data_IF_559849006410
#
_entry.id   IF_559849006410
#
_cell.length_a   1.000
_cell.length_b   1.000
_cell.length_c   1.000
_cell.angle_alpha   90.00
_cell.angle_beta   90.00
_cell.angle_gamma   90.00
#
_symmetry.space_group_name_H-M   'P 1'
#
loop_
_entity.id
_entity.type
_entity.pdbx_description
1 polymer ?
#
# COMPACT_ATOMS: atom_id res chain seq x y z
N UNK A 1 -21.91 -2.84 -28.81
CA UNK A 1 -21.69 -1.57 -29.20
C UNK A 1 -21.95 -0.92 -27.94
N UNK A 2 -21.41 -0.87 -26.55
CA UNK A 2 -21.05 -0.37 -25.97
C UNK A 2 -21.35 1.18 -25.65
N UNK A 3 -22.42 1.83 -25.76
CA UNK A 3 -22.47 3.75 -25.19
C UNK A 3 -22.74 4.36 -23.68
N UNK A 4 -21.60 4.61 -23.12
CA UNK A 4 -21.67 4.71 -21.89
C UNK A 4 -21.26 6.66 -22.19
N UNK A 5 -21.86 7.41 -21.38
CA UNK A 5 -21.83 8.91 -21.10
C UNK A 5 -20.48 9.00 -20.42
N UNK A 6 -20.30 10.70 -21.05
CA UNK A 6 -19.36 11.04 -20.35
C UNK A 6 -19.41 12.17 -19.85
N UNK A 7 -19.38 12.24 -17.94
CA UNK A 7 -19.35 13.64 -17.16
C UNK A 7 -18.25 14.06 -16.83
N UNK A 8 -18.16 14.92 -17.38
CA UNK A 8 -16.64 15.52 -16.77
C UNK A 8 -16.89 16.41 -15.38
N UNK A 9 -16.45 16.06 -13.98
CA UNK A 9 -15.86 16.72 -12.98
C UNK A 9 -14.87 16.30 -12.34
N UNK A 10 -13.90 16.74 -12.93
CA UNK A 10 -12.61 15.95 -11.74
C UNK A 10 -11.46 14.66 -12.32
N UNK A 11 -12.18 14.59 -13.93
CA UNK A 11 -10.61 13.48 -14.23
C UNK A 11 -11.02 11.99 -13.75
N UNK A 12 -12.14 11.38 -14.24
CA UNK A 12 -11.67 10.19 -14.38
C UNK A 12 -11.18 9.73 -15.72
N UNK A 13 -10.25 9.85 -16.23
CA UNK A 13 -9.53 9.06 -17.31
C UNK A 13 -10.31 7.54 -17.58
N UNK A 14 -11.49 7.81 -18.31
CA UNK A 14 -12.20 6.75 -19.08
C UNK A 14 -11.61 6.11 -20.46
N UNK A 15 -10.43 4.95 -20.17
CA UNK A 15 -10.43 4.55 -21.44
C UNK A 15 -11.82 4.01 -22.52
N UNK A 16 -11.58 4.09 -23.40
CA UNK A 16 -12.75 3.96 -24.46
C UNK A 16 -12.09 3.12 -24.73
N UNK A 17 -12.06 1.21 -25.00
CA UNK A 17 -11.83 0.26 -25.96
C UNK A 17 -12.50 0.49 -27.23
N UNK A 18 -12.05 0.78 -28.06
CA UNK A 18 -12.36 0.92 -29.84
C UNK A 18 -12.23 -0.96 -29.87
N UNK A 19 -13.15 -0.76 -31.25
CA UNK A 19 -12.89 -2.43 -31.73
C UNK A 19 -11.67 -2.69 -32.04
N UNK A 20 -11.03 -3.79 -31.37
CA UNK A 20 -9.77 -4.35 -31.99
C UNK A 20 -8.61 -3.88 -30.26
N UNK A 21 -9.13 -3.08 -29.83
CA UNK A 21 -8.13 -2.30 -28.66
C UNK A 21 -8.50 -4.47 -27.76
N UNK A 22 -7.14 -4.81 -27.53
CA UNK A 22 -7.44 -5.96 -26.61
C UNK A 22 -6.34 -5.64 -25.27
N UNK A 23 -7.12 -6.26 -23.89
CA UNK A 23 -6.82 -6.00 -22.76
C UNK A 23 -5.46 -7.21 -22.68
N UNK A 24 -4.14 -6.85 -22.25
CA UNK A 24 -3.12 -8.05 -22.31
C UNK A 24 -2.99 -7.90 -20.63
N UNK A 25 -1.97 -8.60 -20.43
CA UNK A 25 -1.26 -9.06 -18.40
C UNK A 25 -0.30 -9.18 -18.86
N UNK A 26 1.02 -8.15 -18.45
CA UNK A 26 1.86 -7.65 -18.13
C UNK A 26 2.34 -7.91 -16.56
N UNK A 27 3.99 -7.73 -16.55
CA UNK A 27 4.30 -8.00 -14.87
C UNK A 27 5.15 -6.95 -15.36
N UNK A 28 5.28 -6.10 -13.65
CA UNK A 28 5.82 -4.37 -13.17
C UNK A 28 7.03 -4.85 -13.39
N UNK A 29 7.81 -4.72 -14.73
CA UNK A 29 9.60 -4.74 -14.63
C UNK A 29 10.35 -4.06 -13.29
N UNK A 30 10.11 -3.02 -13.46
CA UNK A 30 10.32 -1.38 -12.25
C UNK A 30 9.42 -0.03 -11.74
N UNK A 31 9.31 -0.04 -11.21
CA UNK A 31 9.10 1.54 -11.13
C UNK A 31 10.18 2.51 -10.34
N UNK A 32 10.75 3.42 -11.38
CA UNK A 32 11.05 4.17 -11.10
C UNK A 32 10.86 5.75 -9.57
N UNK A 33 12.20 5.97 -8.98
CA UNK A 33 11.84 6.75 -8.01
C UNK A 33 11.03 7.86 -7.82
N UNK A 34 10.55 8.49 -9.61
CA UNK A 34 9.09 9.64 -9.40
C UNK A 34 8.31 8.40 -9.82
N UNK A 35 8.36 7.12 -9.43
CA UNK A 35 6.73 6.57 -10.14
C UNK A 35 6.47 5.97 -10.93
N UNK A 36 7.67 6.36 -12.09
CA UNK A 36 7.31 5.51 -14.10
C UNK A 36 7.50 4.30 -13.47
N UNK A 37 6.22 3.53 -14.00
CA UNK A 37 6.70 2.15 -14.19
C UNK A 37 7.19 1.76 -15.39
N UNK A 38 7.85 0.50 -15.49
CA UNK A 38 8.32 0.05 -16.73
C UNK A 38 7.84 -1.38 -16.35
N UNK A 39 6.78 -2.19 -17.36
CA UNK A 39 6.39 -3.61 -18.00
C UNK A 39 6.95 -4.28 -18.50
N UNK A 40 6.84 -5.26 -17.99
CA UNK A 40 7.64 -6.49 -18.94
C UNK A 40 6.62 -6.95 -19.57
N UNK A 41 6.58 -7.11 -21.34
CA UNK A 41 4.91 -7.54 -22.18
C UNK A 41 5.94 -8.68 -22.25
N UNK A 42 4.52 -9.82 -22.65
CA UNK A 42 5.03 -11.30 -23.26
C UNK A 42 5.68 -11.31 -24.54
N UNK A 43 6.55 -11.56 -24.66
CA UNK A 43 6.70 -11.56 -26.53
C UNK A 43 7.94 -10.20 -26.94
N UNK A 44 8.15 -8.99 -25.67
CA UNK A 44 8.91 -8.46 -25.47
C UNK A 44 10.45 -8.58 -25.11
N UNK A 45 11.86 -8.46 -25.45
CA UNK A 45 12.59 -8.48 -24.85
C UNK A 45 13.14 -7.70 -23.83
N UNK A 46 12.84 -6.61 -24.25
CA UNK A 46 13.04 -5.11 -23.20
C UNK A 46 11.68 -4.61 -22.47
N UNK A 47 11.55 -4.46 -21.01
CA UNK A 47 11.03 -3.40 -20.40
C UNK A 47 10.62 -2.53 -21.44
N UNK A 48 9.32 -2.25 -21.35
CA UNK A 48 8.33 -0.89 -22.25
C UNK A 48 8.21 -0.22 -20.85
N UNK A 49 8.51 1.12 -21.30
CA UNK A 49 7.71 2.49 -20.30
C UNK A 49 6.37 2.64 -20.48
N UNK A 50 5.68 2.10 -18.98
CA UNK A 50 3.90 1.77 -19.24
C UNK A 50 3.92 3.70 -18.68
N UNK A 51 2.52 4.40 -19.08
CA UNK A 51 1.50 5.08 -18.13
C UNK A 51 0.42 4.61 -17.16
N UNK A 52 -0.38 5.14 -16.66
CA UNK A 52 -0.63 4.98 -16.04
C UNK A 52 -2.18 5.41 -15.95
N UNK A 53 -3.51 4.79 -15.65
CA UNK A 53 -4.61 5.60 -15.28
C UNK A 53 -4.70 5.55 -13.87
N UNK A 54 -4.93 7.13 -13.61
CA UNK A 54 -4.97 7.13 -11.88
C UNK A 54 -4.27 6.51 -11.18
N UNK A 55 -4.79 6.49 -9.68
CA UNK A 55 -3.73 5.64 -9.09
C UNK A 55 -3.69 4.03 -9.05
N UNK A 56 -2.81 3.49 -9.20
CA UNK A 56 -2.85 1.89 -9.10
C UNK A 56 -1.68 1.46 -7.88
N UNK A 57 -2.68 0.26 -6.96
CA UNK A 57 -1.61 -0.31 -6.23
C UNK A 57 -0.72 -1.58 -7.07
N UNK A 58 0.41 -1.40 -7.60
CA UNK A 58 1.36 -2.91 -8.21
C UNK A 58 2.41 -2.14 -7.27
N UNK A 59 3.33 -2.97 -7.27
CA UNK A 59 5.22 -3.13 -6.99
C UNK A 59 5.49 -3.94 -8.14
N UNK A 60 7.08 -4.02 -7.90
CA UNK A 60 7.67 -4.88 -8.78
C UNK A 60 7.42 -6.50 -8.69
N UNK A 61 7.60 -6.98 -10.04
CA UNK A 61 7.03 -8.53 -9.80
C UNK A 61 5.42 -8.69 -9.87
N UNK A 62 4.91 -7.56 -9.62
CA UNK A 62 3.04 -8.05 -9.72
C UNK A 62 2.36 -7.62 -11.00
N UNK A 63 1.49 -8.42 -11.16
CA UNK A 63 0.80 -8.72 -12.82
C UNK A 63 -0.06 -7.12 -12.74
N UNK A 64 -0.71 -6.52 -14.16
CA UNK A 64 -1.37 -5.87 -13.84
C UNK A 64 -1.49 -5.80 -15.68
N UNK A 65 -3.16 -5.33 -16.07
CA UNK A 65 -4.06 -5.27 -17.01
C UNK A 65 -3.91 -3.68 -17.73
N UNK A 66 -2.94 -4.22 -18.95
CA UNK A 66 -2.82 -2.96 -20.04
C UNK A 66 -3.33 -2.84 -21.26
N UNK A 67 -3.13 -1.73 -21.49
CA UNK A 67 -3.73 -1.53 -23.03
C UNK A 67 -2.97 -0.67 -23.67
N UNK A 68 -2.79 -0.83 -25.20
CA UNK A 68 -2.16 -0.18 -26.34
C UNK A 68 -2.92 0.94 -26.49
N UNK A 69 -2.23 2.31 -26.93
CA UNK A 69 -2.53 3.44 -27.33
C UNK A 69 -2.66 3.29 -28.66
N UNK A 70 -3.78 3.33 -29.85
CA UNK A 70 -3.87 2.94 -30.99
C UNK A 70 -3.28 1.58 -31.21
N UNK A 71 -3.66 0.63 -30.15
CA UNK A 71 -3.05 -0.86 -30.54
C UNK A 71 -1.48 -1.14 -30.54
N UNK A 72 -0.58 0.18 -30.18
CA UNK A 72 0.76 0.50 -30.43
C UNK A 72 1.64 -0.43 -28.98
N UNK A 73 2.08 -1.50 -29.30
CA UNK A 73 2.58 -2.71 -28.09
C UNK A 73 4.00 -1.61 -27.38
N UNK A 74 4.41 -0.48 -27.78
CA UNK A 74 5.43 0.09 -27.70
C UNK A 74 4.80 1.66 -26.42
N UNK A 75 3.41 1.38 -26.22
CA UNK A 75 2.56 2.89 -26.14
C UNK A 75 1.77 1.71 -24.74
N UNK A 76 2.11 1.29 -24.19
CA UNK A 76 0.92 0.59 -22.81
C UNK A 76 0.74 1.39 -21.84
N UNK A 77 -0.75 1.17 -21.52
CA UNK A 77 -1.34 2.22 -20.07
C UNK A 77 -2.13 1.46 -19.25
N UNK A 78 -1.49 1.18 -18.38
CA UNK A 78 -2.00 0.74 -17.16
C UNK A 78 -2.99 0.90 -16.78
N UNK A 79 -4.48 0.02 -16.55
CA UNK A 79 -5.49 -0.08 -16.14
C UNK A 79 -5.94 -0.34 -14.52
N UNK A 80 -4.66 -1.11 -14.06
CA UNK A 80 -4.79 -1.62 -12.69
C UNK A 80 -3.71 -2.94 -12.45
N UNK A 81 -3.96 -3.27 -11.24
CA UNK A 81 -3.27 -4.67 -10.43
C UNK A 81 -4.04 -5.55 -10.94
N UNK A 82 -3.64 -6.97 -11.49
CA UNK A 82 -4.25 -8.09 -11.68
C UNK A 82 -4.14 -9.03 -10.32
N UNK A 83 -4.94 -9.22 -9.35
CA UNK A 83 -5.39 -9.32 -8.17
C UNK A 83 -5.89 -11.45 -8.31
N UNK A 84 -5.33 -12.26 -7.63
CA UNK A 84 -5.72 -13.37 -8.15
C UNK A 84 -7.34 -13.64 -7.26
N UNK A 85 -7.54 -12.55 -6.20
CA UNK A 85 -8.88 -12.39 -5.38
C UNK A 85 -8.79 -11.03 -4.87
N UNK A 86 -10.35 -10.88 -5.26
CA UNK A 86 -10.78 -9.14 -4.46
C UNK A 86 -10.21 -9.08 -3.07
N UNK A 87 -9.60 -7.95 -2.88
CA UNK A 87 -9.13 -7.41 -1.54
C UNK A 87 -10.72 -7.97 -0.50
N UNK A 88 -10.10 -8.79 -0.01
CA UNK A 88 -11.66 -8.27 1.15
C UNK A 88 -12.18 -7.63 1.81
N UNK A 89 -13.17 -6.77 2.19
CA UNK A 89 -13.07 -5.66 2.67
C UNK A 89 -13.15 -6.00 3.81
N UNK A 90 -11.81 -5.06 4.39
CA UNK A 90 -11.77 -5.68 5.79
C UNK A 90 -12.87 -5.82 6.97
N UNK A 91 -13.41 -7.39 6.94
CA UNK A 91 -14.08 -7.63 8.12
C UNK A 91 -13.58 -7.74 9.12
N UNK A 92 -13.28 -7.02 10.41
CA UNK A 92 -12.57 -6.71 11.36
C UNK A 92 -11.04 -8.14 11.62
N UNK A 93 -10.35 -7.24 11.43
CA UNK A 93 -9.09 -7.90 10.77
C UNK A 93 -8.42 -8.99 12.53
N UNK A 94 -8.73 -10.18 12.46
CA UNK A 94 -8.45 -11.30 13.30
C UNK A 94 -7.70 -12.05 12.97
N UNK A 95 -6.07 -11.87 12.87
CA UNK A 95 -5.37 -12.79 12.83
C UNK A 95 -5.52 -13.39 10.90
N UNK A 96 -3.95 -13.47 10.73
CA UNK A 96 -3.28 -14.01 9.94
C UNK A 96 -3.31 -13.72 8.26
N UNK A 97 -2.13 -13.14 8.40
CA UNK A 97 -0.99 -13.66 6.96
C UNK A 97 0.57 -13.18 7.65
N UNK A 98 1.57 -14.07 7.83
CA UNK A 98 2.81 -13.36 7.79
C UNK A 98 3.04 -13.54 6.73
N UNK A 99 3.45 -11.87 5.87
CA UNK A 99 3.94 -11.54 4.51
C UNK A 99 5.22 -11.46 4.78
N UNK A 100 6.52 -11.64 4.36
CA UNK A 100 8.07 -11.35 4.46
C UNK A 100 8.42 -10.22 4.97
N UNK A 101 9.33 -9.95 6.31
CA UNK A 101 8.98 -8.96 6.98
C UNK A 101 9.50 -7.48 6.07
N UNK A 102 8.22 -6.58 6.35
CA UNK A 102 8.65 -5.50 5.79
C UNK A 102 9.00 -4.77 6.72
N UNK A 103 10.14 -4.23 6.05
CA UNK A 103 11.74 -3.45 6.80
C UNK A 103 10.53 -2.37 6.29
N UNK A 104 9.96 -1.62 7.66
CA UNK A 104 10.00 -0.30 7.55
C UNK A 104 10.55 0.67 7.80
N UNK A 105 11.59 0.97 6.77
CA UNK A 105 12.51 2.15 6.80
C UNK A 105 12.05 3.66 6.39
N UNK A 106 12.19 4.42 7.47
CA UNK A 106 11.49 5.50 7.88
C UNK A 106 12.92 6.60 7.67
N UNK A 107 12.60 7.15 6.61
CA UNK A 107 13.79 8.23 6.75
C UNK A 107 13.15 9.64 6.21
N UNK A 108 12.97 9.70 7.52
CA UNK A 108 12.20 11.31 7.69
C UNK A 108 12.16 11.85 8.68
N UNK A 109 12.44 12.78 8.98
CA UNK A 109 12.28 14.25 10.23
C UNK A 109 10.76 13.35 11.40
N UNK A 110 9.91 12.91 10.76
CA UNK A 110 8.61 12.71 11.88
C UNK A 110 7.92 11.71 11.33
N UNK A 111 7.80 10.59 11.87
CA UNK A 111 6.32 9.46 11.86
C UNK A 111 5.50 10.25 12.26
N UNK A 112 4.02 9.61 11.84
CA UNK A 112 3.36 9.69 12.83
C UNK A 112 2.18 8.51 12.12
N UNK A 113 1.55 8.20 13.28
CA UNK A 113 0.16 6.72 13.47
C UNK A 113 -0.62 7.17 14.08
N UNK A 114 -1.85 6.63 13.65
CA UNK A 114 -2.72 7.29 13.76
C UNK A 114 -3.86 6.21 13.91
N UNK A 115 -4.77 5.93 14.64
CA UNK A 115 -5.49 5.17 14.65
C UNK A 115 -7.29 5.78 15.48
N UNK A 116 -7.96 5.04 15.49
CA UNK A 116 -9.42 5.68 15.80
C UNK A 116 -9.87 4.53 16.94
N UNK A 117 -9.41 3.42 16.81
CA UNK A 117 -9.88 2.79 18.27
C UNK A 117 -9.08 1.73 19.07
N UNK A 118 -7.77 1.70 18.46
CA UNK A 118 -6.56 0.92 19.08
C UNK A 118 -5.51 0.87 18.25
N UNK A 119 -3.97 1.28 18.85
CA UNK A 119 -2.67 1.09 17.79
C UNK A 119 -2.44 0.11 19.09
N UNK A 120 -1.62 -0.68 18.11
CA UNK A 120 -1.12 -2.08 18.70
C UNK A 120 0.39 -2.44 18.00
N UNK A 121 1.41 -2.34 18.89
CA UNK A 121 2.71 -2.97 18.31
C UNK A 121 3.21 -3.94 19.19
N UNK A 122 3.54 -4.93 18.61
CA UNK A 122 3.58 -6.37 19.02
C UNK A 122 5.61 -6.90 18.60
N UNK A 123 5.73 -7.73 19.45
CA UNK A 123 7.11 -8.24 19.44
C UNK A 123 7.39 -9.31 19.88
N UNK A 124 7.02 -10.35 19.06
CA UNK A 124 6.85 -11.83 20.30
C UNK A 124 5.98 -11.50 21.59
N UNK A 125 6.76 -11.84 22.93
CA UNK A 125 6.04 -11.95 24.14
C UNK A 125 6.11 -10.59 24.63
N UNK A 126 6.42 -9.05 23.75
CA UNK A 126 5.97 -7.98 23.77
C UNK A 126 5.03 -7.50 23.43
N UNK A 127 4.64 -6.36 24.06
CA UNK A 127 3.51 -5.33 23.14
C UNK A 127 3.57 -3.94 23.99
N UNK A 128 3.29 -3.22 23.01
CA UNK A 128 2.43 -1.72 23.58
C UNK A 128 1.05 -1.49 22.85
N UNK A 129 0.49 -1.04 23.49
CA UNK A 129 -1.30 -0.89 23.29
C UNK A 129 -1.44 0.73 23.95
N UNK A 130 -1.87 1.28 22.79
CA UNK A 130 -2.78 2.66 23.67
C UNK A 130 -4.25 2.28 22.44
N UNK A 131 -4.99 2.62 23.68
CA UNK A 131 -6.52 2.33 23.34
C UNK A 131 -7.27 3.83 23.19
N UNK A 132 -8.29 3.85 22.56
CA UNK A 132 -9.38 5.42 22.37
C UNK A 132 -9.54 6.16 23.87
N UNK A 133 -10.08 5.28 24.72
CA UNK A 133 -9.69 5.64 26.32
C UNK A 133 -8.63 6.41 26.99
N UNK A 134 -7.78 6.35 26.10
CA UNK A 134 -6.51 6.58 26.85
C UNK A 134 -5.66 6.28 27.26
N UNK A 135 -5.85 4.92 27.63
CA UNK A 135 -4.98 3.46 28.13
C UNK A 135 -3.63 3.03 27.43
N UNK A 136 -2.93 3.40 27.87
CA UNK A 136 -1.73 3.15 27.33
C UNK A 136 -1.12 1.39 28.72
N UNK A 137 -1.02 0.28 27.78
CA UNK A 137 -0.36 -0.86 28.24
C UNK A 137 1.07 -1.07 27.56
N UNK A 138 2.25 -1.57 28.61
CA UNK A 138 3.60 -1.70 28.24
C UNK A 138 3.56 -3.48 28.73
N UNK A 139 3.82 -4.24 28.14
CA UNK A 139 3.83 -5.53 28.20
C UNK A 139 5.29 -6.08 27.73
N UNK A 140 6.40 -6.78 28.79
CA UNK A 140 7.24 -7.53 28.17
C UNK A 140 7.88 -7.65 29.17
N UNK A 141 8.66 -8.86 28.93
CA UNK A 141 9.55 -10.00 30.51
C UNK A 141 10.40 -8.73 31.61
N UNK A 142 10.80 -7.57 30.75
CA UNK A 142 11.49 -6.29 31.27
C UNK A 142 10.94 -5.12 30.38
N UNK A 143 11.20 -3.81 31.07
CA UNK A 143 10.75 -2.63 30.96
C UNK A 143 12.07 -1.86 31.46
N UNK A 144 12.57 -1.44 30.54
CA UNK A 144 14.30 -0.45 31.07
C UNK A 144 13.53 0.52 30.28
N UNK A 145 13.08 2.05 31.16
CA UNK A 145 12.99 2.99 30.92
C UNK A 145 13.95 3.94 31.32
N UNK A 146 14.48 4.82 30.55
CA UNK A 146 16.19 5.63 30.71
C UNK A 146 15.53 6.81 30.01
N UNK A 147 16.14 7.94 30.82
CA UNK A 147 16.21 9.29 30.71
C UNK A 147 17.22 9.67 30.67
N UNK A 148 18.31 10.33 29.48
CA UNK A 148 19.54 11.03 29.89
C UNK A 148 19.43 12.73 30.60
N UNK A 149 18.15 12.92 30.73
CA UNK A 149 17.50 14.10 31.71
C UNK A 149 17.19 13.86 32.92
N UNK A 150 15.77 14.51 32.72
CA UNK A 150 15.01 14.04 34.14
C UNK A 150 13.75 13.16 33.57
N UNK A 151 13.51 12.01 33.95
CA UNK A 151 12.24 10.89 34.40
C UNK A 151 11.02 11.57 35.11
N UNK A 152 10.30 12.18 34.20
CA UNK A 152 8.92 13.35 35.40
C UNK A 152 8.05 12.03 34.78
N UNK A 153 7.38 11.37 35.78
CA UNK A 153 6.38 10.85 36.23
C UNK A 153 4.92 11.70 36.72
N UNK A 154 3.94 11.43 36.50
CA UNK A 154 2.85 12.37 36.60
C UNK A 154 1.09 11.92 36.95
N UNK A 155 0.96 11.55 38.10
CA UNK A 155 -0.69 11.11 37.63
C UNK A 155 -1.17 11.34 39.51
N UNK A 156 -2.58 11.53 39.36
CA UNK A 156 -3.40 10.97 40.59
C UNK A 156 -2.96 10.15 41.54
N UNK A 157 -2.61 9.11 41.32
CA UNK A 157 -2.12 8.19 41.84
C UNK A 157 -0.67 7.24 41.18
N UNK A 158 0.54 7.19 41.58
CA UNK A 158 1.45 6.54 41.40
C UNK A 158 1.92 5.28 42.18
N UNK A 159 1.43 3.99 41.60
CA UNK A 159 1.75 3.10 42.39
C UNK A 159 3.13 2.49 41.84
N UNK A 160 4.23 1.60 43.10
CA UNK A 160 5.36 1.34 42.87
C UNK A 160 5.61 0.51 43.75
N UNK A 161 5.39 -0.96 43.09
CA UNK A 161 5.70 -1.46 44.07
C UNK A 161 7.26 -2.22 43.90
#
# INVERSE_FOLDING_TARGET
MVKTTVVRKGEVVAAAFGAGQQVAVATVANIDADGTPWIQLNGMPDPVLARVVGEVSASKGDDVAVVFEGGDRTRPIILGAVLARLATPPAAATSAAAGPEQELVVNGKTLRLQAETELSLNCGNASILLRRDGKLIIKGTEVVSRASGTHKIRGGLVNIN
#
